data_IF_887830176470
#
_entry.id   IF_887830176470
#
_cell.length_a   1.000
_cell.length_b   1.000
_cell.length_c   1.000
_cell.angle_alpha   90.00
_cell.angle_beta   90.00
_cell.angle_gamma   90.00
#
_symmetry.space_group_name_H-M   'P 1'
#
loop_
_entity.id
_entity.type
_entity.pdbx_description
1 polymer ?
#
# COMPACT_ATOMS: atom_id res chain seq x y z
N UNK A 1 8.63 -17.91 2.46
CA UNK A 1 8.40 -17.38 1.17
C UNK A 1 9.52 -16.14 0.93
N UNK A 2 9.97 -15.77 0.47
CA UNK A 2 10.42 -14.11 -0.07
C UNK A 2 10.20 -13.83 -1.34
N UNK A 3 9.80 -12.89 -0.89
CA UNK A 3 9.19 -11.92 -2.41
C UNK A 3 10.30 -11.55 -3.26
N UNK A 4 10.83 -12.54 -3.97
CA UNK A 4 11.90 -12.12 -4.91
C UNK A 4 11.57 -11.63 -5.94
N UNK A 5 11.20 -10.54 -6.36
CA UNK A 5 10.44 -10.19 -7.75
C UNK A 5 11.35 -9.47 -8.74
N UNK A 6 11.52 -9.76 -9.56
CA UNK A 6 11.90 -8.72 -10.77
C UNK A 6 12.44 -6.89 -10.43
N UNK A 7 13.96 -5.84 -10.30
CA UNK A 7 13.45 -4.96 -10.27
C UNK A 7 13.19 -4.23 -11.51
N UNK A 8 12.35 -3.04 -10.95
CA UNK A 8 11.76 -2.45 -12.56
C UNK A 8 10.68 -1.99 -12.61
N UNK A 9 9.42 -3.36 -11.75
CA UNK A 9 8.03 -3.70 -12.25
C UNK A 9 7.69 -2.86 -11.23
N UNK A 10 6.26 -2.21 -11.41
CA UNK A 10 5.12 -2.24 -10.45
C UNK A 10 4.31 -3.02 -9.77
N UNK A 11 4.61 -3.34 -8.99
CA UNK A 11 3.78 -3.86 -8.01
C UNK A 11 2.45 -3.73 -6.80
N UNK A 12 1.17 -4.44 -7.10
CA UNK A 12 0.60 -4.23 -6.22
C UNK A 12 -0.18 -5.50 -5.31
N UNK A 13 -0.91 -5.61 -4.37
CA UNK A 13 -1.66 -6.24 -3.79
C UNK A 13 -3.29 -5.55 -3.49
N UNK A 14 -3.81 -6.43 -3.59
CA UNK A 14 -5.28 -6.08 -3.04
C UNK A 14 -5.40 -7.32 -1.88
N UNK A 15 -5.76 -6.28 -0.25
CA UNK A 15 -5.83 -6.87 0.68
C UNK A 15 -8.01 -6.30 0.70
N UNK A 16 -8.71 -7.60 1.42
CA UNK A 16 -9.86 -7.74 1.91
C UNK A 16 -9.72 -7.57 3.14
N UNK A 17 -10.64 -6.45 3.70
CA UNK A 17 -11.10 -6.00 5.28
C UNK A 17 -11.67 -6.73 5.71
N UNK A 18 -12.18 -6.89 6.88
CA UNK A 18 -12.83 -8.23 7.43
C UNK A 18 -13.99 -7.14 7.92
N UNK A 19 -14.14 -5.73 8.06
CA UNK A 19 -15.37 -4.96 7.85
C UNK A 19 -15.17 -4.06 7.28
N UNK A 20 -15.97 -3.21 7.08
CA UNK A 20 -16.57 -2.07 6.34
C UNK A 20 -16.09 -0.65 7.18
N UNK A 21 -14.58 -0.16 6.89
CA UNK A 21 -14.58 0.88 7.96
C UNK A 21 -13.84 2.19 7.75
N UNK A 22 -14.00 3.23 7.70
CA UNK A 22 -13.22 4.60 7.07
C UNK A 22 -11.92 4.60 7.76
N UNK A 23 -11.16 4.54 6.42
CA UNK A 23 -10.20 4.66 6.60
C UNK A 23 -9.13 5.82 6.57
N UNK A 24 -8.96 6.76 7.77
CA UNK A 24 -8.41 7.98 7.97
C UNK A 24 -6.60 8.01 8.24
N UNK A 25 -6.10 6.94 8.71
CA UNK A 25 -4.27 6.68 8.78
C UNK A 25 -3.99 5.36 7.70
N UNK A 26 -3.22 5.88 7.20
CA UNK A 26 -2.17 4.40 6.66
C UNK A 26 -1.05 4.70 7.41
N UNK A 27 -0.45 3.44 8.22
CA UNK A 27 0.65 3.13 8.59
C UNK A 27 1.48 1.81 7.79
N UNK A 28 1.99 2.38 6.80
CA UNK A 28 2.86 2.11 6.43
C UNK A 28 4.35 1.26 6.79
N UNK A 29 4.88 0.17 7.34
CA UNK A 29 6.06 -0.12 8.14
C UNK A 29 6.76 -1.04 7.84
N UNK A 30 7.80 -1.16 7.00
CA UNK A 30 9.01 -1.36 6.19
C UNK A 30 10.28 -2.13 7.71
N UNK A 31 9.85 -3.01 8.44
CA UNK A 31 10.38 -3.84 9.12
C UNK A 31 11.43 -4.80 9.16
N UNK A 32 12.06 -4.89 7.42
CA UNK A 32 12.61 -5.52 6.82
C UNK A 32 13.93 -4.81 6.00
N UNK A 33 15.59 -4.97 6.30
CA UNK A 33 16.60 -4.48 6.16
C UNK A 33 16.61 -4.37 4.48
N UNK A 34 15.87 -4.94 3.50
CA UNK A 34 16.50 -5.06 2.38
C UNK A 34 16.70 -3.82 1.45
N UNK A 35 17.66 -3.69 0.53
CA UNK A 35 18.18 -3.27 -0.18
C UNK A 35 16.78 -2.74 -1.23
N UNK A 36 15.38 -2.77 -1.56
CA UNK A 36 14.34 -2.37 -2.13
C UNK A 36 13.37 -1.84 -0.82
N UNK A 37 13.48 -1.21 -0.30
CA UNK A 37 12.16 -0.03 0.09
C UNK A 37 11.31 0.17 -0.82
N UNK A 38 10.24 -0.10 -0.49
CA UNK A 38 9.30 0.70 -1.33
C UNK A 38 9.27 2.30 -1.08
N UNK A 39 9.58 3.13 -2.43
CA UNK A 39 9.74 4.51 -2.31
C UNK A 39 8.57 5.62 -2.48
N UNK A 40 7.33 4.79 -3.02
CA UNK A 40 6.30 5.13 -3.59
C UNK A 40 5.21 4.55 -3.43
N UNK A 41 4.29 4.20 -2.43
CA UNK A 41 3.00 3.30 -2.47
C UNK A 41 1.67 4.75 -2.47
N UNK A 42 1.40 3.63 -3.69
CA UNK A 42 -0.17 4.47 -3.68
C UNK A 42 -1.33 3.40 -2.97
N UNK A 43 -2.05 3.82 -2.18
CA UNK A 43 -3.10 3.48 -2.07
C UNK A 43 -4.40 3.72 -2.89
N UNK A 44 -5.38 2.75 -3.18
CA UNK A 44 -6.66 2.74 -3.79
C UNK A 44 -7.70 2.27 -2.60
N UNK A 45 -8.92 2.02 -2.36
CA UNK A 45 -9.95 1.63 -1.87
C UNK A 45 -11.71 1.79 -2.69
N UNK A 46 -11.80 0.36 -1.90
CA UNK A 46 -13.14 0.45 -2.77
C UNK A 46 -14.20 -0.65 -1.80
N UNK A 47 -15.28 -0.47 -2.00
CA UNK A 47 -16.44 -0.41 -0.91
C UNK A 47 -17.05 -2.49 -1.37
N UNK A 48 -17.04 -2.23 -2.66
CA UNK A 48 -17.23 -4.02 -2.87
C UNK A 48 -16.02 -4.35 -4.42
N UNK A 49 -16.06 -5.60 -4.46
CA UNK A 49 -15.15 -6.32 -4.88
C UNK A 49 -16.11 -7.18 -5.70
N UNK A 50 -16.16 -7.49 -6.99
CA UNK A 50 -15.38 -7.63 -8.00
C UNK A 50 -15.76 -5.74 -8.76
N UNK A 51 -14.79 -5.67 -9.45
CA UNK A 51 -14.40 -4.31 -9.81
C UNK A 51 -14.64 -3.86 -11.32
N UNK A 52 -15.36 -3.08 -11.86
CA UNK A 52 -15.45 -2.67 -13.55
C UNK A 52 -14.04 -1.78 -13.48
N UNK A 53 -14.01 -1.89 -14.74
CA UNK A 53 -12.29 -1.27 -15.37
C UNK A 53 -12.03 -0.28 -14.50
N UNK A 54 -12.21 1.04 -14.39
CA UNK A 54 -11.98 1.88 -13.48
C UNK A 54 -12.74 2.65 -12.30
N UNK A 55 -13.13 1.52 -11.37
CA UNK A 55 -13.99 1.67 -10.21
C UNK A 55 -13.07 1.92 -8.82
N UNK A 56 -11.51 1.70 -9.13
CA UNK A 56 -10.90 2.46 -7.54
C UNK A 56 -10.82 3.76 -7.70
N UNK A 57 -10.55 4.10 -6.46
CA UNK A 57 -10.66 5.26 -5.61
C UNK A 57 -9.75 5.79 -5.07
N UNK A 58 -8.91 6.98 -5.67
CA UNK A 58 -7.40 6.89 -4.97
C UNK A 58 -7.85 7.36 -3.71
N UNK A 59 -7.08 6.90 -2.62
CA UNK A 59 -7.00 7.12 -1.55
C UNK A 59 -6.03 8.47 -1.09
N UNK A 60 -4.76 8.15 -1.48
CA UNK A 60 -3.75 8.60 -1.35
C UNK A 60 -2.46 8.30 -1.80
N UNK A 61 -1.30 9.08 -2.24
CA UNK A 61 0.34 8.47 -2.64
C UNK A 61 0.72 9.11 -1.69
N UNK A 62 1.76 7.71 -0.85
CA UNK A 62 2.91 8.20 0.11
C UNK A 62 4.18 7.88 -0.40
N UNK A 63 5.03 8.93 0.42
CA UNK A 63 6.41 8.31 -0.18
C UNK A 63 7.42 8.43 1.22
N UNK A 64 6.96 7.23 1.30
CA UNK A 64 7.74 6.40 2.13
C UNK A 64 9.76 6.48 2.76
N UNK A 65 9.99 7.08 3.45
CA UNK A 65 11.32 7.48 3.87
C UNK A 65 11.94 5.97 3.93
N UNK A 66 13.12 5.79 3.94
CA UNK A 66 13.71 4.80 4.20
C UNK A 66 14.31 5.37 5.97
N UNK A 67 13.64 4.52 6.54
CA UNK A 67 13.56 4.40 8.66
C UNK A 67 13.01 3.06 8.53
N UNK A 68 13.49 2.63 9.66
CA UNK A 68 12.90 1.57 10.51
C UNK A 68 11.52 2.02 11.36
N UNK A 69 11.02 3.19 11.29
CA UNK A 69 9.94 3.57 12.24
C UNK A 69 8.78 3.56 11.53
N UNK A 70 7.47 2.88 11.85
CA UNK A 70 6.24 3.23 11.16
C UNK A 70 6.17 4.64 10.57
N UNK A 71 5.60 4.87 9.47
CA UNK A 71 4.81 6.30 9.33
C UNK A 71 3.99 6.49 9.28
N UNK A 72 3.41 7.22 10.01
CA UNK A 72 1.49 7.33 9.98
C UNK A 72 1.31 8.58 8.86
N UNK A 73 0.67 8.67 8.26
CA UNK A 73 -0.03 9.22 7.11
C UNK A 73 -1.23 9.17 7.15
N UNK A 74 -1.94 10.56 7.49
CA UNK A 74 -3.08 10.94 7.60
C UNK A 74 -3.77 11.14 5.47
N UNK A 75 -4.98 10.71 5.56
CA UNK A 75 -5.61 10.83 4.39
C UNK A 75 -6.90 11.51 3.95
#
# INVERSE_FOLDING_TARGET
SYMLNKCGVEKFFIVELCDDIPVDTAVPAGFEFFSSMFHSIKMFVRDRYPIKRNGWKDLSTFKERNSWQAQAFLI
#
